data_IF_214992659629
#
_entry.id   IF_214992659629
#
_cell.length_a   1.000
_cell.length_b   1.000
_cell.length_c   1.000
_cell.angle_alpha   90.00
_cell.angle_beta   90.00
_cell.angle_gamma   90.00
#
_symmetry.space_group_name_H-M   'P 1'
#
loop_
_entity.id
_entity.type
_entity.pdbx_description
1 polymer ?
#
# COMPACT_ATOMS: atom_id res chain seq x y z
N UNK A 1 -43.36 37.24 44.91
CA UNK A 1 -42.34 37.62 45.46
C UNK A 1 -41.92 36.25 46.20
N UNK A 2 -42.22 35.11 45.45
CA UNK A 2 -40.66 34.86 44.91
C UNK A 2 -39.87 34.42 45.64
N UNK A 3 -39.09 33.06 45.81
CA UNK A 3 -38.91 31.95 44.52
C UNK A 3 -38.56 30.57 45.41
N UNK A 4 -38.63 29.41 44.73
CA UNK A 4 -37.83 28.72 44.95
C UNK A 4 -37.43 28.04 45.89
N UNK A 5 -37.71 26.23 46.36
CA UNK A 5 -36.70 25.73 45.39
C UNK A 5 -37.24 24.24 45.84
N UNK A 6 -37.16 23.21 44.86
CA UNK A 6 -37.90 21.66 45.20
C UNK A 6 -36.12 20.72 46.00
N UNK A 7 -37.21 20.11 46.68
CA UNK A 7 -35.97 19.01 47.45
C UNK A 7 -36.57 17.39 46.96
N UNK A 8 -35.32 16.59 46.35
CA UNK A 8 -35.67 15.13 45.95
C UNK A 8 -36.00 14.55 47.21
N UNK A 9 -37.19 13.19 46.91
CA UNK A 9 -36.45 11.94 47.15
C UNK A 9 -37.66 11.04 46.08
N UNK A 10 -36.68 10.17 45.65
CA UNK A 10 -36.56 8.25 45.45
C UNK A 10 -38.34 8.14 45.70
N UNK A 11 -39.07 7.32 44.89
CA UNK A 11 -38.38 5.53 44.73
C UNK A 11 -38.85 4.58 44.13
N UNK A 12 -38.61 3.72 43.53
CA UNK A 12 -37.75 3.03 41.72
C UNK A 12 -39.22 2.54 41.91
N UNK A 13 -39.81 2.08 40.69
CA UNK A 13 -40.62 0.98 40.07
C UNK A 13 -39.72 0.87 38.33
N UNK A 14 -40.14 -0.91 38.61
CA UNK A 14 -39.49 -1.41 37.18
C UNK A 14 -40.25 -1.06 35.92
N UNK A 15 -39.31 -0.95 34.93
CA UNK A 15 -39.98 -0.67 33.51
C UNK A 15 -39.53 -1.66 32.37
N UNK A 16 -40.38 -2.58 31.85
CA UNK A 16 -40.67 -3.49 31.14
C UNK A 16 -40.26 -2.85 29.77
N UNK A 17 -38.99 -3.38 28.97
CA UNK A 17 -39.30 -2.91 27.64
C UNK A 17 -40.01 -4.00 26.67
N UNK A 18 -40.90 -3.76 26.63
CA UNK A 18 -41.83 -4.27 25.66
C UNK A 18 -40.71 -4.58 23.57
N UNK A 19 -40.45 -5.76 23.29
CA UNK A 19 -40.19 -5.78 22.32
C UNK A 19 -41.30 -5.81 20.68
N UNK A 20 -41.44 -4.62 20.30
CA UNK A 20 -42.33 -4.76 18.83
C UNK A 20 -41.70 -4.63 17.75
N UNK A 21 -42.75 -5.94 17.06
CA UNK A 21 -42.48 -6.39 15.76
C UNK A 21 -43.04 -6.00 14.64
N UNK A 22 -42.61 -6.70 13.39
CA UNK A 22 -43.62 -6.07 12.16
C UNK A 22 -43.13 -5.03 11.30
N UNK A 23 -42.44 -4.40 10.17
CA UNK A 23 -43.07 -4.94 8.95
C UNK A 23 -42.18 -4.72 8.22
N UNK A 24 -42.28 -5.71 6.89
CA UNK A 24 -41.47 -5.68 5.79
C UNK A 24 -42.37 -5.49 4.61
N UNK A 25 -41.91 -4.37 3.69
CA UNK A 25 -42.42 -3.27 2.69
C UNK A 25 -42.04 -4.36 1.56
N UNK A 26 -42.38 -5.70 0.82
CA UNK A 26 -42.10 -5.20 -1.00
C UNK A 26 -43.09 -5.09 -1.46
N UNK A 27 -42.28 -3.70 -2.18
CA UNK A 27 -42.83 -3.06 -3.05
C UNK A 27 -43.29 -3.71 -4.59
N UNK A 28 -44.26 -4.06 -4.65
CA UNK A 28 -44.84 -4.34 -6.08
C UNK A 28 -44.64 -3.58 -6.95
N UNK A 29 -44.27 -4.41 -8.74
CA UNK A 29 -43.87 -4.04 -9.75
C UNK A 29 -44.90 -4.95 -10.45
N UNK A 30 -46.33 -4.46 -10.97
CA UNK A 30 -47.09 -4.52 -11.81
C UNK A 30 -46.81 -4.07 -13.36
N UNK A 31 -46.43 -5.02 -14.02
CA UNK A 31 -46.48 -4.79 -15.85
C UNK A 31 -47.15 -6.08 -16.12
N UNK A 32 -48.59 -5.96 -16.52
CA UNK A 32 -49.45 -6.58 -17.65
C UNK A 32 -48.69 -6.66 -18.77
N UNK A 33 -48.16 -8.05 -19.57
CA UNK A 33 -48.19 -8.23 -20.77
C UNK A 33 -49.17 -9.55 -21.16
N UNK A 34 -49.57 -9.32 -21.61
CA UNK A 34 -50.62 -11.02 -22.25
C UNK A 34 -49.69 -11.46 -23.49
N UNK A 35 -49.17 -12.80 -23.15
CA UNK A 35 -48.70 -13.07 -24.32
C UNK A 35 -49.91 -14.78 -24.20
N UNK A 36 -50.70 -14.53 -25.31
CA UNK A 36 -51.74 -15.74 -26.09
C UNK A 36 -50.88 -16.90 -26.35
N UNK A 37 -50.86 -18.26 -25.73
CA UNK A 37 -50.39 -19.54 -25.95
C UNK A 37 -50.20 -20.03 -27.15
N UNK A 38 -49.24 -19.98 -27.88
CA UNK A 38 -49.05 -20.87 -29.12
C UNK A 38 -47.89 -21.72 -28.88
N UNK A 39 -49.04 -23.13 -28.99
CA UNK A 39 -47.65 -23.99 -28.81
C UNK A 39 -46.80 -24.43 -29.93
N UNK A 40 -45.33 -24.47 -29.48
CA UNK A 40 -43.86 -24.30 -30.49
C UNK A 40 -43.50 -25.62 -29.77
N UNK A 41 -43.86 -25.88 -30.06
CA UNK A 41 -42.95 -27.74 -29.83
C UNK A 41 -41.70 -27.80 -30.44
N UNK A 42 -40.78 -27.11 -29.86
CA UNK A 42 -39.06 -26.73 -29.71
C UNK A 42 -38.44 -28.26 -28.81
N UNK A 43 -37.68 -28.86 -29.49
CA UNK A 43 -37.03 -30.08 -29.33
C UNK A 43 -35.94 -29.64 -28.27
N UNK A 44 -36.28 -29.97 -27.25
CA UNK A 44 -34.93 -29.98 -25.97
C UNK A 44 -33.37 -30.04 -26.07
N UNK A 45 -32.88 -28.99 -26.74
CA UNK A 45 -31.49 -29.15 -27.00
C UNK A 45 -31.43 -28.36 -25.59
N UNK A 46 -30.81 -29.40 -24.76
CA UNK A 46 -29.96 -29.05 -23.24
C UNK A 46 -28.56 -28.98 -23.88
N UNK A 47 -28.32 -27.39 -23.97
CA UNK A 47 -27.12 -26.48 -24.26
C UNK A 47 -27.39 -25.95 -23.02
N UNK A 48 -25.71 -26.54 -22.69
CA UNK A 48 -25.17 -26.62 -21.47
C UNK A 48 -25.27 -24.86 -21.14
N UNK A 49 -25.78 -24.47 -20.82
CA UNK A 49 -25.80 -22.63 -19.87
C UNK A 49 -24.75 -22.65 -18.99
N UNK A 50 -23.31 -22.46 -19.34
CA UNK A 50 -21.88 -22.31 -18.74
C UNK A 50 -22.41 -21.01 -18.00
N UNK A 51 -22.65 -20.95 -16.36
CA UNK A 51 -23.05 -19.75 -16.07
C UNK A 51 -22.07 -18.70 -16.48
N UNK A 52 -22.45 -17.56 -17.28
CA UNK A 52 -22.17 -16.29 -17.86
C UNK A 52 -21.57 -16.16 -16.31
N UNK A 53 -20.00 -15.82 -16.18
CA UNK A 53 -18.97 -15.39 -15.56
C UNK A 53 -19.66 -13.93 -15.11
N UNK A 54 -20.04 -13.25 -14.14
CA UNK A 54 -20.58 -12.33 -13.40
C UNK A 54 -19.52 -11.19 -13.92
N UNK A 55 -19.95 -9.92 -14.53
CA UNK A 55 -19.36 -9.10 -15.00
C UNK A 55 -18.37 -8.02 -13.61
N UNK A 56 -18.36 -8.51 -12.81
CA UNK A 56 -17.19 -8.45 -11.51
C UNK A 56 -16.25 -9.49 -11.82
N UNK A 57 -16.56 -10.81 -11.69
CA UNK A 57 -15.69 -11.59 -11.54
C UNK A 57 -14.43 -11.63 -12.51
N UNK A 58 -13.61 -11.01 -11.91
CA UNK A 58 -12.19 -10.70 -12.26
C UNK A 58 -11.28 -12.01 -12.54
N UNK A 59 -11.09 -12.51 -13.73
CA UNK A 59 -9.75 -13.65 -13.53
C UNK A 59 -8.53 -13.16 -12.61
N UNK A 60 -8.35 -13.58 -11.94
CA UNK A 60 -6.82 -13.81 -11.30
C UNK A 60 -6.00 -14.85 -11.19
N UNK A 61 -4.51 -14.58 -11.04
CA UNK A 61 -3.42 -15.35 -11.23
C UNK A 61 -2.61 -15.08 -9.76
N UNK A 62 -2.60 -15.71 -8.98
CA UNK A 62 -1.74 -15.84 -7.70
C UNK A 62 -0.21 -16.07 -8.53
N UNK A 63 0.69 -15.19 -8.56
CA UNK A 63 2.36 -15.22 -8.85
C UNK A 63 2.83 -15.60 -7.14
N UNK A 64 4.08 -16.24 -6.99
CA UNK A 64 5.02 -16.51 -5.94
C UNK A 64 5.96 -15.26 -5.63
N UNK A 65 6.66 -14.73 -4.71
CA UNK A 65 7.82 -13.87 -4.69
C UNK A 65 8.67 -14.75 -5.90
N UNK A 66 9.33 -15.82 -6.16
CA UNK A 66 9.91 -16.02 -7.12
C UNK A 66 9.66 -15.89 -8.70
N UNK A 67 8.38 -15.82 -8.91
CA UNK A 67 7.90 -15.92 -10.19
C UNK A 67 7.58 -14.37 -10.44
N UNK A 68 7.65 -13.20 -9.95
CA UNK A 68 7.57 -12.15 -10.28
C UNK A 68 9.13 -11.72 -9.79
N UNK A 69 10.20 -11.73 -9.44
CA UNK A 69 11.58 -12.04 -9.30
C UNK A 69 11.93 -12.33 -11.23
N UNK A 70 11.75 -13.75 -11.54
CA UNK A 70 11.90 -13.93 -13.06
C UNK A 70 11.09 -13.00 -13.93
N UNK A 71 10.18 -12.20 -13.56
CA UNK A 71 9.13 -11.52 -14.29
C UNK A 71 9.91 -9.97 -14.27
N UNK A 72 10.87 -9.39 -13.59
CA UNK A 72 11.39 -8.25 -12.82
C UNK A 72 12.25 -8.58 -13.74
N UNK A 73 13.25 -9.60 -13.50
CA UNK A 73 14.44 -9.62 -14.51
C UNK A 73 14.50 -9.84 -15.66
N UNK A 74 12.99 -10.10 -16.70
CA UNK A 74 12.89 -10.16 -18.06
C UNK A 74 12.56 -9.09 -18.23
N UNK A 75 11.97 -7.97 -17.96
CA UNK A 75 11.68 -6.66 -18.04
C UNK A 75 13.24 -5.98 -17.93
N UNK A 76 13.96 -6.28 -16.53
CA UNK A 76 15.02 -5.44 -16.68
C UNK A 76 16.01 -5.87 -18.19
N UNK A 77 16.20 -7.37 -18.50
CA UNK A 77 16.67 -7.37 -19.24
C UNK A 77 16.61 -7.19 -20.87
N UNK A 78 15.29 -6.75 -21.51
CA UNK A 78 14.38 -6.12 -22.28
C UNK A 78 14.84 -4.88 -22.33
N UNK A 79 14.99 -4.13 -21.14
CA UNK A 79 15.11 -2.44 -21.65
C UNK A 79 16.39 -2.62 -21.25
N UNK A 80 17.18 -3.02 -20.54
CA UNK A 80 18.75 -2.96 -20.70
C UNK A 80 19.32 -3.09 -22.28
N UNK A 81 18.66 -3.90 -22.60
CA UNK A 81 18.72 -4.14 -24.32
C UNK A 81 18.85 -2.62 -25.01
N UNK A 82 17.53 -2.35 -24.86
CA UNK A 82 17.18 -0.94 -25.45
C UNK A 82 17.76 0.08 -24.95
N UNK A 83 18.81 -0.02 -23.90
CA UNK A 83 19.08 1.29 -23.32
C UNK A 83 21.06 1.23 -23.61
N UNK A 84 21.43 -0.19 -23.33
CA UNK A 84 22.72 -0.28 -23.77
C UNK A 84 23.03 -0.38 -22.48
N UNK A 85 22.21 -0.11 -21.04
CA UNK A 85 23.00 -0.13 -19.89
C UNK A 85 23.01 -1.33 -19.35
N UNK A 86 23.73 -1.28 -18.25
CA UNK A 86 24.26 -2.78 -17.59
C UNK A 86 22.63 -3.00 -16.80
N UNK A 87 22.33 -4.31 -16.79
CA UNK A 87 21.39 -4.82 -15.93
C UNK A 87 21.17 -4.45 -14.77
N UNK A 88 21.82 -3.77 -13.90
CA UNK A 88 22.03 -3.45 -12.11
C UNK A 88 21.73 -1.83 -12.73
N UNK A 89 21.94 -1.24 -13.86
CA UNK A 89 21.94 0.12 -13.64
C UNK A 89 20.39 0.71 -14.53
N UNK A 90 20.19 -0.59 -15.52
CA UNK A 90 18.66 -0.46 -15.78
C UNK A 90 17.43 -1.04 -14.87
N UNK A 91 17.93 -1.77 -13.41
CA UNK A 91 17.17 -2.04 -12.52
C UNK A 91 16.52 -0.88 -11.69
N UNK A 92 17.64 0.17 -11.41
CA UNK A 92 17.83 1.34 -11.13
C UNK A 92 16.75 2.50 -11.42
N UNK A 93 16.83 2.55 -13.02
CA UNK A 93 16.68 3.24 -13.67
C UNK A 93 14.76 3.36 -13.58
N UNK A 94 14.59 1.99 -13.61
CA UNK A 94 13.20 0.94 -13.48
C UNK A 94 12.52 2.00 -12.32
N UNK A 95 12.95 1.22 -11.27
CA UNK A 95 12.59 2.06 -10.09
C UNK A 95 12.08 3.31 -10.02
N UNK A 96 13.58 3.99 -10.40
CA UNK A 96 13.09 5.78 -10.68
C UNK A 96 11.96 5.92 -11.27
N UNK A 97 11.78 5.28 -12.42
CA UNK A 97 10.48 5.19 -13.20
C UNK A 97 8.75 4.73 -12.85
N UNK A 98 9.14 4.29 -11.85
CA UNK A 98 7.93 3.46 -11.08
C UNK A 98 7.61 2.06 -11.63
N UNK A 99 8.50 1.62 -12.50
CA UNK A 99 8.35 0.34 -13.63
C UNK A 99 7.66 0.64 -14.76
N UNK A 100 7.71 1.69 -14.79
CA UNK A 100 6.63 2.42 -16.53
C UNK A 100 7.73 2.82 -16.95
N UNK A 101 7.99 1.05 -18.33
CA UNK A 101 9.13 1.16 -19.13
C UNK A 101 8.79 1.76 -20.26
N UNK A 102 7.16 2.25 -21.04
CA UNK A 102 7.30 3.09 -22.53
C UNK A 102 8.01 4.71 -21.53
N UNK A 103 7.39 5.46 -20.28
CA UNK A 103 8.23 6.71 -20.07
C UNK A 103 9.74 6.32 -19.96
N UNK A 104 10.17 5.62 -19.43
CA UNK A 104 11.53 5.63 -19.35
C UNK A 104 12.31 5.56 -20.48
N UNK A 105 11.68 5.29 -21.50
CA UNK A 105 12.45 5.15 -22.97
C UNK A 105 12.58 6.39 -23.32
N UNK A 106 11.11 7.00 -23.25
CA UNK A 106 10.74 8.23 -23.67
C UNK A 106 11.66 9.23 -23.12
N UNK A 107 11.93 9.19 -21.61
CA UNK A 107 12.69 10.00 -21.02
C UNK A 107 14.18 9.91 -21.51
N UNK A 108 14.89 8.78 -21.64
CA UNK A 108 15.64 8.76 -21.67
C UNK A 108 16.20 9.03 -23.39
N UNK A 109 15.56 8.83 -23.87
CA UNK A 109 15.70 9.56 -25.57
C UNK A 109 15.61 10.68 -25.36
N UNK A 110 14.97 11.55 -24.71
CA UNK A 110 15.19 13.01 -24.73
C UNK A 110 16.10 13.69 -23.90
N UNK A 111 16.63 12.86 -22.84
CA UNK A 111 17.87 13.49 -21.47
C UNK A 111 18.25 12.94 -20.95
N UNK A 112 19.09 11.61 -21.47
CA UNK A 112 19.74 10.87 -20.90
C UNK A 112 20.79 11.28 -19.89
N UNK A 113 21.66 12.77 -19.84
CA UNK A 113 22.49 12.20 -18.83
C UNK A 113 21.67 13.02 -17.25
N UNK A 114 21.01 14.34 -17.61
CA UNK A 114 20.17 14.38 -16.34
C UNK A 114 18.97 13.11 -15.68
N UNK A 115 18.66 12.10 -16.07
CA UNK A 115 18.06 10.56 -15.88
C UNK A 115 19.34 9.98 -15.31
N UNK A 116 19.95 9.93 -15.75
CA UNK A 116 20.95 9.29 -15.32
C UNK A 116 21.69 9.99 -13.78
N UNK A 117 21.91 11.19 -13.73
CA UNK A 117 22.54 11.49 -12.95
C UNK A 117 21.26 11.75 -11.33
N UNK A 118 19.69 12.37 -12.09
CA UNK A 118 18.38 11.88 -11.09
C UNK A 118 18.57 10.92 -10.64
N UNK A 119 18.70 9.53 -11.24
CA UNK A 119 18.36 8.32 -10.88
C UNK A 119 19.66 7.94 -9.70
N UNK A 120 20.67 8.67 -10.05
CA UNK A 120 21.72 8.64 -8.83
C UNK A 120 22.74 7.43 -9.34
N UNK A 121 22.94 7.31 -10.88
CA UNK A 121 23.82 6.46 -11.79
C UNK A 121 25.26 6.77 -11.64
N UNK A 122 25.08 8.55 -12.31
CA UNK A 122 26.70 9.20 -12.78
C UNK A 122 27.18 8.41 -13.73
N UNK A 123 28.02 8.94 -14.06
CA UNK A 123 29.20 8.29 -15.22
C UNK A 123 29.71 7.37 -14.58
N UNK A 124 30.11 6.25 -15.50
CA UNK A 124 30.64 5.21 -14.90
C UNK A 124 32.23 4.84 -14.57
N UNK A 125 32.60 5.41 -13.32
CA UNK A 125 34.10 5.06 -13.36
C UNK A 125 34.17 3.25 -12.57
N UNK A 126 34.30 2.50 -13.72
CA UNK A 126 35.15 1.00 -13.55
C UNK A 126 35.66 0.94 -12.36
N UNK A 127 35.24 0.12 -11.26
CA UNK A 127 35.81 0.11 -9.66
C UNK A 127 35.05 -1.49 -9.40
N UNK A 128 35.70 -2.08 -9.76
CA UNK A 128 34.79 -3.71 -9.39
C UNK A 128 34.65 -3.52 -7.38
N UNK A 129 33.28 -3.63 -7.10
CA UNK A 129 33.19 -3.97 -5.95
C UNK A 129 33.82 -5.12 -5.12
N UNK A 130 34.51 -4.41 -3.75
CA UNK A 130 35.31 -5.45 -3.08
C UNK A 130 34.99 -5.47 -1.86
N UNK A 131 34.74 -5.81 -0.73
CA UNK A 131 35.05 -6.28 0.88
C UNK A 131 36.39 -5.81 0.98
N UNK A 132 37.54 -5.38 1.57
CA UNK A 132 38.63 -5.12 1.90
C UNK A 132 39.06 -4.86 3.24
N UNK A 133 40.27 -5.36 3.43
CA UNK A 133 40.49 -5.02 5.30
C UNK A 133 41.31 -3.69 5.27
N UNK A 134 40.59 -3.11 6.10
CA UNK A 134 40.98 -1.54 6.55
C UNK A 134 42.79 -1.81 6.25
N UNK A 135 43.79 -0.60 5.58
CA UNK A 135 44.69 -0.85 5.78
C UNK A 135 44.94 0.30 7.07
N UNK A 136 46.56 0.35 7.32
CA UNK A 136 46.40 1.07 8.54
C UNK A 136 46.56 2.39 8.56
N UNK A 137 46.09 2.69 7.69
CA UNK A 137 45.89 4.26 6.70
C UNK A 137 44.43 4.56 7.01
N UNK A 138 43.25 3.82 7.25
CA UNK A 138 41.61 3.47 6.82
C UNK A 138 41.48 4.48 8.30
N UNK A 139 40.39 5.31 8.39
CA UNK A 139 39.41 6.02 9.64
C UNK A 139 38.21 6.15 8.84
N UNK A 140 37.34 5.33 9.59
CA UNK A 140 36.06 5.69 9.24
C UNK A 140 35.47 6.66 9.65
N UNK A 141 34.50 7.78 8.20
CA UNK A 141 34.13 9.14 8.92
C UNK A 141 32.67 8.43 9.47
N UNK A 142 32.26 7.45 9.82
CA UNK A 142 31.32 7.38 10.36
C UNK A 142 31.30 7.28 12.12
N UNK A 143 32.36 6.38 12.40
CA UNK A 143 32.52 5.42 13.44
C UNK A 143 34.11 6.31 14.59
N UNK A 144 34.56 7.07 13.21
CA UNK A 144 36.08 7.17 13.62
C UNK A 144 36.90 6.05 14.20
N UNK A 145 36.72 4.79 14.24
CA UNK A 145 37.25 3.16 14.04
C UNK A 145 38.67 3.55 12.97
N UNK A 146 39.84 3.15 13.81
CA UNK A 146 40.93 2.94 12.86
C UNK A 146 41.75 1.45 13.06
N UNK A 147 41.14 0.56 13.48
CA UNK A 147 41.81 -0.22 13.28
C UNK A 147 41.68 -1.07 11.89
N UNK A 148 43.35 -1.67 11.87
CA UNK A 148 44.05 -2.36 10.66
C UNK A 148 43.40 -3.69 10.44
N UNK A 149 42.10 -4.34 11.18
CA UNK A 149 41.55 -5.96 10.70
C UNK A 149 40.46 -5.24 10.61
N UNK A 150 39.24 -4.32 10.84
CA UNK A 150 38.02 -4.09 10.52
C UNK A 150 38.31 -4.37 8.86
N UNK A 151 36.82 -4.93 8.67
CA UNK A 151 36.35 -5.05 7.01
C UNK A 151 35.55 -3.81 6.73
N UNK A 152 36.42 -3.11 5.18
CA UNK A 152 35.54 -1.89 4.52
C UNK A 152 35.16 -2.38 4.03
N UNK A 153 33.80 -1.27 3.15
CA UNK A 153 33.50 -1.54 2.34
C UNK A 153 33.28 -0.48 1.12
N UNK A 154 33.62 -0.17 -0.06
CA UNK A 154 33.61 0.80 -0.47
C UNK A 154 33.21 1.00 -1.82
N UNK A 155 32.06 2.18 -2.24
CA UNK A 155 31.04 1.92 -3.12
C UNK A 155 31.49 2.37 -4.50
N UNK A 156 30.93 2.29 -5.47
CA UNK A 156 31.88 2.88 -6.91
C UNK A 156 31.58 4.85 -6.86
N UNK A 157 30.82 5.03 -5.60
CA UNK A 157 31.21 6.47 -5.48
C UNK A 157 32.89 7.03 -4.92
N UNK A 158 33.92 6.04 -4.45
CA UNK A 158 34.62 6.36 -3.62
C UNK A 158 34.67 6.35 -2.34
N UNK A 159 33.43 6.42 -1.89
CA UNK A 159 33.10 6.31 -0.28
C UNK A 159 33.26 5.30 0.46
N UNK A 160 34.20 5.01 1.28
CA UNK A 160 34.57 3.62 1.61
C UNK A 160 34.65 4.02 3.49
N UNK A 161 33.53 2.94 4.00
CA UNK A 161 33.34 2.50 5.37
C UNK A 161 33.30 1.46 6.00
N UNK A 162 33.44 1.43 6.70
CA UNK A 162 33.16 -0.15 7.79
C UNK A 162 32.18 -0.38 7.20
N UNK A 163 31.72 -2.21 7.85
CA UNK A 163 30.95 -3.19 7.14
C UNK A 163 30.10 -3.14 8.63
N UNK A 164 30.52 -2.57 9.78
CA UNK A 164 29.37 -2.61 10.99
C UNK A 164 28.67 -1.54 10.37
N UNK A 165 29.17 -0.28 9.83
CA UNK A 165 28.55 1.32 9.95
C UNK A 165 27.19 1.01 8.64
N UNK A 166 28.01 -0.11 7.72
CA UNK A 166 27.14 -0.44 6.58
C UNK A 166 25.59 -0.89 6.89
N UNK A 167 25.93 -2.03 7.87
CA UNK A 167 25.26 -2.59 8.34
C UNK A 167 24.38 -2.09 9.17
N UNK A 168 24.32 -1.07 10.01
CA UNK A 168 23.38 -0.43 11.29
C UNK A 168 23.01 0.60 10.04
N UNK A 169 23.63 1.13 9.33
CA UNK A 169 22.61 2.16 8.15
C UNK A 169 21.92 1.38 7.45
N UNK A 170 22.12 0.48 7.01
CA UNK A 170 21.05 -0.81 6.53
C UNK A 170 19.58 -1.18 6.58
N UNK A 171 20.08 -1.39 8.44
CA UNK A 171 18.84 -1.71 9.02
C UNK A 171 18.49 -0.96 9.94
N UNK A 172 18.65 0.54 10.21
CA UNK A 172 17.60 1.89 10.23
C UNK A 172 16.77 1.87 8.84
N UNK A 173 17.66 2.00 7.52
CA UNK A 173 16.60 2.05 6.25
C UNK A 173 15.59 1.32 5.88
N UNK A 174 15.96 -0.12 6.00
CA UNK A 174 15.32 -1.07 5.67
C UNK A 174 13.89 -1.25 6.66
N UNK A 175 14.66 -1.27 8.12
CA UNK A 175 13.59 -2.04 9.16
C UNK A 175 12.37 -0.96 9.98
N UNK A 176 13.55 0.80 9.79
CA UNK A 176 12.65 1.49 10.53
C UNK A 176 12.16 2.48 9.55
N UNK A 177 12.26 2.81 8.48
CA UNK A 177 11.86 3.57 7.30
C UNK A 177 11.10 3.26 6.52
N UNK A 178 11.35 1.86 6.19
CA UNK A 178 10.93 0.84 5.26
C UNK A 178 11.80 1.04 3.66
N UNK A 179 12.00 2.17 3.91
CA UNK A 179 13.22 2.15 2.05
C UNK A 179 14.08 1.42 1.77
N UNK A 180 13.49 0.59 0.29
CA UNK A 180 13.97 -0.31 -0.26
C UNK A 180 14.96 -0.10 -1.34
N UNK A 181 14.22 0.90 -2.22
CA UNK A 181 14.14 0.88 -3.62
C UNK A 181 14.78 2.13 -4.49
N UNK A 182 15.47 3.06 -2.79
CA UNK A 182 16.53 4.21 -3.31
C UNK A 182 17.56 4.22 -2.26
N UNK A 183 18.02 3.55 -1.55
CA UNK A 183 18.86 3.75 -0.44
C UNK A 183 20.66 4.56 -1.36
N UNK A 184 20.42 5.29 -0.49
CA UNK A 184 21.64 6.36 -1.03
C UNK A 184 23.01 5.96 0.08
N UNK A 185 24.09 6.34 -0.90
CA UNK A 185 25.25 6.65 -0.15
C UNK A 185 25.29 7.04 1.43
N UNK A 186 26.05 7.13 2.12
CA UNK A 186 25.97 7.63 3.29
C UNK A 186 26.85 8.37 3.34
N UNK A 187 27.72 9.21 2.25
CA UNK A 187 28.32 10.04 2.56
C UNK A 187 28.10 11.25 2.14
N UNK A 188 28.39 12.59 2.28
CA UNK A 188 27.84 13.90 2.62
C UNK A 188 27.93 14.23 0.64
N UNK A 189 26.94 14.56 0.67
CA UNK A 189 26.38 15.11 -0.68
C UNK A 189 26.79 14.02 -1.74
N UNK A 190 26.61 12.68 -1.25
CA UNK A 190 26.29 11.88 -2.52
C UNK A 190 24.80 11.05 -3.35
N UNK A 191 24.14 11.19 -4.09
CA UNK A 191 23.45 10.85 -4.38
C UNK A 191 23.58 9.48 -5.05
N UNK A 192 24.47 8.89 -5.16
CA UNK A 192 24.28 7.44 -5.66
C UNK A 192 23.68 6.21 -4.50
N UNK A 193 23.16 5.48 -5.61
CA UNK A 193 22.10 4.57 -5.37
C UNK A 193 22.63 3.56 -4.83
N UNK A 194 22.60 2.52 -3.89
CA UNK A 194 23.29 0.97 -3.75
C UNK A 194 22.67 0.17 -4.60
N UNK A 195 23.59 -0.75 -4.89
CA UNK A 195 23.15 -1.79 -5.55
C UNK A 195 22.69 -3.02 -5.30
N UNK A 196 21.75 -3.86 -5.97
CA UNK A 196 21.13 -5.15 -5.05
C UNK A 196 22.37 -6.01 -4.85
N UNK A 197 23.46 -6.29 -6.17
CA UNK A 197 24.39 -7.09 -5.23
C UNK A 197 25.38 -6.69 -3.95
N UNK A 198 25.37 -5.54 -3.83
CA UNK A 198 26.00 -5.03 -2.59
C UNK A 198 25.15 -5.17 -1.60
N UNK A 199 24.45 -4.77 -1.70
CA UNK A 199 23.23 -5.43 -0.11
C UNK A 199 23.21 -6.60 -0.45
N UNK A 200 23.56 -7.83 -1.32
CA UNK A 200 23.56 -8.83 -0.73
C UNK A 200 24.31 -9.66 -0.10
N UNK A 201 25.56 -8.65 -0.25
CA UNK A 201 27.00 -9.36 0.45
C UNK A 201 26.90 -8.48 1.91
N UNK A 202 26.30 -7.29 1.91
CA UNK A 202 26.23 -6.40 3.53
C UNK A 202 25.41 -6.93 4.16
N UNK A 203 24.05 -7.56 3.77
CA UNK A 203 22.96 -7.47 4.69
C UNK A 203 23.22 -9.17 5.33
N UNK A 204 22.11 -9.43 6.63
CA UNK A 204 22.75 -10.63 7.00
C UNK A 204 20.85 -10.90 6.54
N UNK A 205 20.81 -12.49 6.58
CA UNK A 205 19.98 -13.07 6.06
C UNK A 205 18.16 -12.85 6.13
N UNK A 206 18.03 -12.33 7.65
CA UNK A 206 16.77 -12.06 7.94
C UNK A 206 16.34 -10.05 7.53
N UNK A 207 17.24 -9.49 7.59
CA UNK A 207 17.11 -8.48 6.75
C UNK A 207 17.13 -8.38 4.99
N UNK A 208 17.54 -9.73 4.11
CA UNK A 208 17.55 -9.71 3.27
C UNK A 208 16.21 -10.00 2.13
N UNK A 209 15.29 -10.94 3.48
CA UNK A 209 14.17 -11.23 3.14
C UNK A 209 13.45 -10.51 3.19
N UNK A 210 13.24 -9.56 4.20
CA UNK A 210 12.47 -8.25 4.29
C UNK A 210 13.05 -6.96 3.04
N UNK A 211 14.13 -6.81 2.61
CA UNK A 211 14.41 -6.27 1.59
C UNK A 211 13.80 -6.68 0.10
N UNK A 212 14.02 -8.14 0.05
CA UNK A 212 12.88 -8.27 -0.88
C UNK A 212 11.71 -8.57 -1.30
N UNK A 213 10.97 -8.33 -0.05
CA UNK A 213 9.91 -7.69 0.22
C UNK A 213 9.32 -6.29 -0.01
N UNK A 214 9.87 -5.71 0.51
CA UNK A 214 10.04 -4.46 0.17
C UNK A 214 10.41 -4.22 -1.71
N UNK A 215 11.09 -4.33 -2.19
CA UNK A 215 11.70 -4.52 -3.45
C UNK A 215 10.42 -4.64 -4.21
N UNK A 216 10.13 -6.34 -3.97
CA UNK A 216 8.73 -6.61 -4.62
C UNK A 216 7.60 -5.56 -4.65
N UNK A 217 7.53 -5.00 -3.32
CA UNK A 217 6.16 -4.02 -2.79
C UNK A 217 6.50 -3.11 -4.17
N UNK A 218 7.48 -2.23 -4.61
CA UNK A 218 7.98 -1.08 -5.67
C UNK A 218 7.78 -1.73 -6.49
N UNK A 219 7.36 -2.87 -7.21
CA UNK A 219 7.01 -3.30 -8.87
C UNK A 219 5.88 -3.16 -8.84
N UNK A 220 5.24 -3.47 -8.11
CA UNK A 220 3.30 -3.22 -8.09
C UNK A 220 2.62 -2.01 -7.08
N UNK A 221 2.33 -0.71 -8.06
CA UNK A 221 1.58 -0.02 -7.63
C UNK A 221 0.11 -0.48 -7.64
N UNK A 222 -0.74 -1.36 -6.78
CA UNK A 222 -1.75 -1.83 -6.73
C UNK A 222 -2.75 -0.58 -6.66
N UNK A 223 -2.35 0.16 -5.91
CA UNK A 223 -3.71 1.35 -6.69
C UNK A 223 -3.80 2.30 -7.49
N UNK A 224 -3.02 2.82 -8.08
CA UNK A 224 -2.43 3.49 -9.22
C UNK A 224 -2.92 2.74 -10.59
N UNK A 225 -4.24 3.73 -11.31
CA UNK A 225 -4.38 3.14 -12.83
C UNK A 225 -3.24 3.50 -13.63
N UNK A 226 -2.87 2.58 -14.35
CA UNK A 226 -2.08 3.03 -15.70
C UNK A 226 -3.08 2.94 -16.73
N UNK A 227 -2.87 4.63 -17.36
CA UNK A 227 -3.94 4.10 -18.56
C UNK A 227 -2.66 4.11 -19.43
N UNK A 228 -2.75 2.81 -21.10
CA UNK A 228 -2.10 2.38 -21.90
C UNK A 228 -1.84 3.58 -22.62
N UNK A 229 -0.68 4.39 -22.75
CA UNK A 229 -0.40 5.51 -23.43
C UNK A 229 0.47 4.70 -25.24
N UNK A 230 -0.55 5.03 -26.17
CA UNK A 230 -0.19 4.30 -27.42
C UNK A 230 -1.08 4.10 -28.84
N UNK A 231 -0.67 3.73 -29.55
CA UNK A 231 -1.35 3.41 -31.57
C UNK A 231 -3.15 2.78 -30.89
N UNK A 232 -3.09 2.15 -29.70
CA UNK A 232 -4.26 1.51 -29.11
C UNK A 232 -5.41 2.51 -28.66
N UNK A 233 -5.16 3.77 -28.38
CA UNK A 233 -6.69 4.16 -27.55
C UNK A 233 -7.18 5.20 -28.72
N UNK A 234 -6.96 4.53 -30.25
CA UNK A 234 -7.47 5.86 -31.64
C UNK A 234 -8.89 5.06 -31.76
N UNK A 235 -9.30 3.57 -31.30
CA UNK A 235 -10.61 3.10 -31.66
C UNK A 235 -11.48 3.42 -30.58
N UNK A 236 -13.17 3.55 -31.03
CA UNK A 236 -14.18 4.02 -30.11
C UNK A 236 -14.17 2.70 -28.86
N UNK A 237 -14.05 1.25 -29.69
CA UNK A 237 -14.41 -0.33 -29.08
C UNK A 237 -13.07 0.13 -28.05
N UNK A 238 -12.13 0.98 -28.21
CA UNK A 238 -10.61 0.59 -26.84
C UNK A 238 -11.24 1.59 -26.29
N UNK A 239 -11.67 2.57 -26.68
CA UNK A 239 -12.27 3.69 -25.19
C UNK A 239 -13.35 3.26 -24.31
N UNK A 240 -13.77 2.56 -25.11
CA UNK A 240 -14.82 1.86 -24.18
C UNK A 240 -14.88 1.23 -23.26
N UNK A 241 -13.63 0.15 -24.16
CA UNK A 241 -12.84 -1.05 -23.18
C UNK A 241 -12.07 -0.56 -21.54
N UNK A 242 -11.51 0.46 -22.40
CA UNK A 242 -10.42 1.81 -21.27
C UNK A 242 -11.38 1.79 -20.35
N UNK A 243 -12.08 2.45 -20.59
CA UNK A 243 -13.46 3.40 -19.37
C UNK A 243 -13.86 1.96 -18.37
N UNK A 244 -13.88 0.42 -18.80
CA UNK A 244 -14.62 -0.53 -18.13
C UNK A 244 -13.25 -0.76 -17.26
N UNK A 245 -12.51 -1.04 -17.98
CA UNK A 245 -11.09 -1.76 -17.17
C UNK A 245 -10.70 -0.44 -16.23
N UNK A 246 -11.06 1.06 -16.32
CA UNK A 246 -10.80 1.83 -15.38
C UNK A 246 -11.47 1.57 -14.14
N UNK A 247 -13.11 1.59 -14.72
CA UNK A 247 -14.15 1.33 -13.80
C UNK A 247 -13.85 -0.44 -12.81
N UNK A 248 -13.87 -0.69 -13.19
CA UNK A 248 -13.14 -2.31 -12.72
C UNK A 248 -12.24 -2.37 -11.62
N UNK A 249 -10.82 -1.58 -12.21
CA UNK A 249 -10.21 -1.53 -11.42
C UNK A 249 -10.60 -0.59 -10.27
N UNK A 250 -11.06 0.64 -9.88
CA UNK A 250 -11.36 1.34 -8.59
C UNK A 250 -12.78 0.13 -7.91
N UNK A 251 -13.34 -0.47 -8.58
CA UNK A 251 -15.05 -0.69 -7.94
C UNK A 251 -13.96 -2.42 -6.87
N UNK A 252 -12.97 -3.08 -7.63
CA UNK A 252 -12.67 -4.45 -7.13
C UNK A 252 -11.73 -3.99 -5.73
N UNK A 253 -11.08 -2.54 -5.63
CA UNK A 253 -10.70 -2.22 -4.53
C UNK A 253 -11.89 -1.45 -3.83
N UNK A 254 -12.87 -0.79 -4.17
CA UNK A 254 -13.98 -0.70 -3.35
C UNK A 254 -14.40 -1.83 -2.45
N UNK A 255 -14.98 -2.72 -3.27
CA UNK A 255 -15.52 -3.77 -2.72
C UNK A 255 -14.52 -4.68 -1.93
N UNK A 256 -13.50 -4.96 -1.78
CA UNK A 256 -12.05 -5.83 -1.70
C UNK A 256 -12.35 -4.87 0.00
N UNK A 257 -12.20 -3.43 0.28
CA UNK A 257 -12.13 -2.90 1.37
C UNK A 257 -13.41 -2.96 1.97
N UNK A 258 -14.86 -2.69 1.55
CA UNK A 258 -16.04 -3.37 1.93
C UNK A 258 -15.96 -4.38 2.40
N UNK A 259 -15.82 -5.57 1.68
CA UNK A 259 -15.34 -7.09 2.31
C UNK A 259 -14.82 -6.91 3.40
N UNK A 260 -13.69 -6.52 3.60
CA UNK A 260 -12.76 -6.69 4.82
C UNK A 260 -13.43 -5.18 6.12
N UNK A 261 -14.30 -4.91 5.36
CA UNK A 261 -15.10 -3.31 6.61
C UNK A 261 -16.32 -4.43 7.29
N UNK A 262 -16.43 -5.28 6.84
CA UNK A 262 -17.26 -6.59 7.29
C UNK A 262 -16.75 -7.39 8.03
N UNK A 263 -16.09 -7.90 7.73
CA UNK A 263 -14.61 -8.59 8.60
C UNK A 263 -14.33 -8.45 9.75
N UNK A 264 -14.21 -7.29 9.32
CA UNK A 264 -13.31 -6.10 10.69
C UNK A 264 -14.31 -5.92 11.45
N UNK A 265 -15.63 -5.85 11.54
CA UNK A 265 -16.96 -5.92 12.42
C UNK A 265 -16.92 -7.48 13.74
N UNK A 266 -16.72 -8.40 13.06
CA UNK A 266 -16.01 -9.67 14.06
C UNK A 266 -14.53 -9.62 14.35
N UNK A 267 -13.60 -8.76 14.09
CA UNK A 267 -12.43 -8.34 14.65
C UNK A 267 -12.95 -7.58 16.42
N UNK A 268 -13.92 -6.88 15.96
CA UNK A 268 -14.38 -6.18 17.00
C UNK A 268 -14.75 -7.03 18.23
N UNK A 269 -15.57 -7.96 18.03
CA UNK A 269 -16.14 -9.11 18.73
C UNK A 269 -15.08 -10.11 19.22
N UNK A 270 -14.03 -10.38 18.29
CA UNK A 270 -12.78 -11.07 18.90
C UNK A 270 -11.88 -10.21 19.83
N UNK A 271 -11.84 -8.63 19.48
CA UNK A 271 -11.00 -8.51 20.21
C UNK A 271 -11.17 -7.75 22.15
N UNK A 272 -12.35 -7.71 21.78
CA UNK A 272 -13.24 -8.40 23.21
C UNK A 272 -12.94 -9.48 24.02
N UNK A 273 -12.87 -10.12 23.16
CA UNK A 273 -12.58 -11.75 23.81
C UNK A 273 -11.15 -11.46 24.10
N UNK A 274 -10.20 -11.21 23.23
CA UNK A 274 -8.91 -11.17 23.17
C UNK A 274 -8.46 -10.02 24.74
N UNK A 275 -8.88 -8.85 24.98
CA UNK A 275 -9.08 -8.18 25.62
C UNK A 275 -9.28 -8.67 27.20
N UNK A 276 -10.54 -9.62 27.14
CA UNK A 276 -10.70 -10.57 28.63
C UNK A 276 -9.64 -11.58 28.62
N UNK A 277 -9.73 -12.21 28.04
CA UNK A 277 -8.02 -13.56 28.16
C UNK A 277 -7.10 -12.29 28.37
N UNK A 278 -6.86 -10.99 28.03
CA UNK A 278 -5.40 -10.64 28.39
C UNK A 278 -5.15 -10.12 30.21
N UNK A 279 -6.92 -9.70 30.61
CA UNK A 279 -7.04 -9.27 32.06
C UNK A 279 -6.90 -10.44 32.27
N UNK A 280 -7.22 -11.32 32.39
CA UNK A 280 -7.35 -12.94 33.36
C UNK A 280 -5.89 -13.53 33.00
N UNK A 281 -5.18 -13.83 31.94
CA UNK A 281 -3.77 -14.15 31.63
C UNK A 281 -2.60 -13.50 32.28
N UNK A 282 -2.58 -12.40 31.80
CA UNK A 282 -1.42 -11.70 32.13
C UNK A 282 -1.09 -10.68 32.66
N UNK A 283 -2.55 -10.34 33.43
CA UNK A 283 -3.11 -9.66 34.72
C UNK A 283 -3.02 -8.36 34.69
N UNK A 284 -3.19 -7.63 33.10
CA UNK A 284 -3.49 -6.19 32.87
C UNK A 284 -4.64 -5.48 33.42
N UNK A 285 -4.81 -4.67 34.07
CA UNK A 285 -5.87 -3.96 34.26
C UNK A 285 -6.94 -3.41 33.23
N UNK A 286 -8.21 -3.06 33.56
CA UNK A 286 -8.88 -2.60 32.37
C UNK A 286 -8.33 -1.39 31.28
N UNK A 287 -7.60 -0.57 32.04
CA UNK A 287 -7.13 0.90 31.22
C UNK A 287 -5.98 -0.13 30.03
N UNK A 288 -5.51 -0.95 30.85
CA UNK A 288 -4.04 -1.06 30.09
C UNK A 288 -4.53 -2.23 28.78
N UNK A 289 -5.61 -2.59 28.75
CA UNK A 289 -6.45 -3.52 27.42
C UNK A 289 -6.88 -2.58 26.29
N UNK A 290 -7.25 -1.35 27.10
CA UNK A 290 -8.35 -0.47 26.36
C UNK A 290 -6.99 0.18 24.64
N UNK A 291 -5.70 0.06 24.46
CA UNK A 291 -5.08 0.20 23.40
C UNK A 291 -5.61 -1.02 22.26
N UNK A 292 -6.52 -2.06 22.18
CA UNK A 292 -7.11 -3.33 21.64
C UNK A 292 -7.93 -2.25 20.98
N UNK A 293 -8.78 -1.99 22.16
CA UNK A 293 -10.27 -1.83 21.67
C UNK A 293 -9.74 0.04 20.81
N UNK A 294 -9.18 0.59 20.82
CA UNK A 294 -8.46 1.95 20.62
C UNK A 294 -7.98 1.25 18.24
N UNK A 295 -7.12 0.51 18.96
CA UNK A 295 -6.31 0.18 18.04
C UNK A 295 -7.52 -0.81 16.76
N UNK A 296 -8.83 -1.40 17.29
CA UNK A 296 -9.73 -2.00 16.39
C UNK A 296 -10.77 -0.72 15.55
N UNK A 297 -11.13 0.45 16.35
CA UNK A 297 -11.68 1.51 16.22
C UNK A 297 -11.16 1.87 15.26
N UNK A 298 -9.71 2.40 14.89
CA UNK A 298 -8.74 3.16 14.00
C UNK A 298 -8.80 2.14 13.00
N UNK A 299 -8.34 1.21 13.01
CA UNK A 299 -8.85 0.12 11.87
C UNK A 299 -9.79 0.39 11.00
N UNK A 300 -10.87 -0.26 11.69
CA UNK A 300 -12.27 0.37 10.51
C UNK A 300 -12.74 1.41 9.74
N UNK A 301 -12.15 2.82 11.09
CA UNK A 301 -12.03 3.98 10.18
C UNK A 301 -10.84 4.70 9.05
N UNK A 302 -9.89 3.82 9.47
CA UNK A 302 -8.93 3.78 8.60
C UNK A 302 -9.41 3.62 7.08
N UNK A 303 -10.32 1.62 6.72
CA UNK A 303 -10.62 1.36 5.83
C UNK A 303 -11.95 1.68 5.15
N UNK A 304 -12.84 2.23 6.49
CA UNK A 304 -14.39 2.86 5.92
C UNK A 304 -13.82 4.15 4.65
N UNK A 305 -12.62 4.48 5.49
CA UNK A 305 -12.17 5.88 4.48
C UNK A 305 -11.24 5.56 3.49
N UNK A 306 -10.53 4.45 3.09
CA UNK A 306 -9.66 3.60 2.10
C UNK A 306 -11.23 3.44 0.94
N UNK A 307 -11.82 2.81 1.45
CA UNK A 307 -13.48 2.43 0.39
C UNK A 307 -13.57 3.55 -0.43
N UNK A 308 -13.97 4.57 0.11
CA UNK A 308 -14.68 5.61 -0.26
C UNK A 308 -13.43 6.97 -1.08
N UNK A 309 -12.19 6.50 -0.51
CA UNK A 309 -11.05 7.28 -1.50
C UNK A 309 -11.02 6.74 -3.12
N UNK A 310 -11.08 5.27 -2.89
CA UNK A 310 -11.26 4.61 -3.85
C UNK A 310 -13.00 5.20 -5.34
N UNK A 311 -13.66 5.10 -4.38
CA UNK A 311 -14.74 6.03 -5.25
C UNK A 311 -14.49 7.15 -5.75
N UNK A 312 -13.77 8.22 -4.97
CA UNK A 312 -13.40 9.55 -5.13
C UNK A 312 -12.38 9.77 -6.23
N UNK A 313 -10.91 8.42 -6.35
CA UNK A 313 -10.12 8.60 -7.31
C UNK A 313 -10.56 8.18 -8.49
N UNK A 314 -11.65 7.48 -8.62
CA UNK A 314 -11.97 7.07 -9.92
C UNK A 314 -12.60 8.65 -10.90
N UNK A 315 -13.46 9.24 -10.44
CA UNK A 315 -13.97 10.79 -11.09
C UNK A 315 -12.65 11.60 -11.07
N UNK A 316 -11.36 11.60 -10.67
CA UNK A 316 -10.31 12.43 -10.39
C UNK A 316 -9.83 12.73 -11.66
N UNK A 317 -9.54 13.45 -12.19
CA UNK A 317 -8.59 13.72 -13.82
C UNK A 317 -7.03 13.41 -13.38
N UNK A 318 -6.39 13.30 -14.31
CA UNK A 318 -5.05 13.16 -14.01
C UNK A 318 -4.32 14.24 -13.57
N UNK A 319 -3.96 14.60 -12.62
CA UNK A 319 -3.00 15.83 -12.63
C UNK A 319 -1.52 15.67 -11.44
N UNK A 320 -0.97 16.69 -11.29
CA UNK A 320 0.28 16.13 -9.77
C UNK A 320 -0.68 16.28 -8.87
N UNK A 321 -1.68 16.87 -8.26
CA UNK A 321 -2.59 17.17 -7.26
C UNK A 321 -3.08 15.21 -6.98
N UNK A 322 -3.69 14.54 -8.07
CA UNK A 322 -4.21 13.49 -7.84
C UNK A 322 -2.56 12.20 -7.68
N UNK A 323 -1.70 12.89 -8.37
CA UNK A 323 -0.28 11.73 -7.64
C UNK A 323 -0.13 12.17 -6.25
N UNK A 324 -0.22 12.98 -5.43
CA UNK A 324 0.21 12.82 -4.69
C UNK A 324 -0.90 12.50 -3.28
N UNK A 325 -2.28 12.71 -3.82
CA UNK A 325 -3.08 12.03 -3.06
C UNK A 325 -3.16 10.51 -3.51
N UNK A 326 -2.70 9.96 -4.64
CA UNK A 326 -2.41 8.28 -4.82
C UNK A 326 -1.17 7.98 -3.57
N UNK A 327 -0.49 9.10 -3.81
CA UNK A 327 0.95 8.31 -2.61
C UNK A 327 0.32 8.59 -1.20
N UNK A 328 -0.24 9.39 -0.86
CA UNK A 328 -0.68 9.66 0.68
C UNK A 328 -1.77 8.19 0.86
N UNK A 329 -3.06 8.02 -0.32
CA UNK A 329 -3.77 6.67 -0.17
C UNK A 329 -3.13 5.65 -0.08
N UNK A 330 -1.93 5.61 -0.94
CA UNK A 330 -0.75 3.95 -0.51
C UNK A 330 -0.08 3.80 0.93
N UNK A 331 0.17 5.06 1.08
CA UNK A 331 0.83 5.45 2.60
C UNK A 331 -0.20 4.49 3.65
N UNK A 332 -1.71 5.29 3.75
CA UNK A 332 -2.47 4.61 4.48
C UNK A 332 -2.85 3.11 4.36
N UNK A 333 -3.04 2.84 3.01
CA UNK A 333 -3.06 1.01 2.88
C UNK A 333 -2.13 0.19 3.68
N UNK A 334 -0.45 1.23 3.26
CA UNK A 334 -0.06 0.35 3.83
C UNK A 334 0.13 0.15 5.41
N UNK A 335 -0.51 1.50 5.79
CA UNK A 335 -0.18 1.65 7.43
C UNK A 335 -1.36 0.84 8.22
N UNK A 336 -3.06 0.61 7.34
CA UNK A 336 -3.89 -0.08 7.67
C UNK A 336 -3.66 -1.94 7.56
N UNK A 337 -3.05 -2.43 6.57
CA UNK A 337 -2.31 -3.65 6.47
C UNK A 337 -1.52 -3.97 7.51
N UNK A 338 -0.57 -3.17 7.80
CA UNK A 338 0.28 -3.76 8.73
C UNK A 338 -0.62 -3.19 10.54
N UNK A 339 -1.56 -2.71 10.57
CA UNK A 339 -2.05 -3.02 11.72
C UNK A 339 -2.89 -3.82 11.77
N UNK A 340 -3.94 -4.13 10.36
CA UNK A 340 -4.56 -5.44 10.33
C UNK A 340 -3.67 -7.22 11.05
N UNK A 341 -2.12 -7.16 10.40
CA UNK A 341 -1.39 -7.99 10.84
C UNK A 341 -1.37 -8.08 12.14
N UNK A 342 -1.37 -6.39 13.21
CA UNK A 342 -0.72 -6.93 14.42
C UNK A 342 -2.10 -8.12 14.99
N UNK A 343 -3.63 -7.80 14.45
CA UNK A 343 -4.76 -8.44 15.51
C UNK A 343 -4.46 -9.80 15.09
N UNK A 344 -3.58 -10.44 13.76
CA UNK A 344 -3.42 -11.92 13.51
C UNK A 344 -2.70 -12.54 14.34
N UNK A 345 -1.95 -12.04 15.44
CA UNK A 345 -0.86 -12.80 16.57
C UNK A 345 -1.38 -13.45 17.34
N UNK A 346 -0.76 -13.62 18.18
CA UNK A 346 -1.62 -14.50 18.94
C UNK A 346 -1.55 -13.99 20.82
N UNK A 347 -2.17 -14.35 21.57
CA UNK A 347 -2.46 -13.20 22.90
C UNK A 347 -1.96 -12.95 23.56
N UNK A 348 -0.60 -14.46 23.62
CA UNK A 348 0.26 -14.20 24.62
C UNK A 348 1.44 -13.28 24.20
N UNK A 349 1.19 -12.78 22.79
CA UNK A 349 2.47 -12.42 22.60
C UNK A 349 1.93 -11.01 22.46
N UNK A 350 0.64 -10.32 22.69
CA UNK A 350 0.20 -9.00 22.44
C UNK A 350 1.00 -7.67 23.83
N UNK A 351 0.67 -8.60 25.11
CA UNK A 351 1.33 -7.34 25.90
C UNK A 351 2.83 -7.18 25.86
N UNK A 352 3.80 -8.04 25.02
CA UNK A 352 4.91 -7.13 24.44
C UNK A 352 4.42 -6.29 23.05
N UNK A 353 4.17 -6.58 22.69
CA UNK A 353 3.16 -5.93 21.45
C UNK A 353 2.53 -4.69 21.32
N UNK A 354 2.51 -4.47 22.72
CA UNK A 354 1.38 -3.25 23.51
C UNK A 354 2.03 -1.66 22.61
N UNK A 355 3.54 -1.58 22.61
CA UNK A 355 3.86 -0.31 22.41
C UNK A 355 4.10 0.15 20.95
N UNK A 356 4.38 -1.49 20.16
CA UNK A 356 4.29 -1.35 19.01
C UNK A 356 2.62 -1.53 18.41
N UNK A 357 2.32 -1.62 18.91
CA UNK A 357 0.42 -1.96 18.31
C UNK A 357 -0.40 -0.31 18.73
N UNK A 358 0.63 0.40 19.58
CA UNK A 358 -0.57 2.22 19.53
C UNK A 358 0.53 2.94 18.77
N UNK A 359 1.67 2.13 18.42
CA UNK A 359 2.89 3.15 17.37
C UNK A 359 1.72 2.82 15.89
N UNK A 360 1.51 1.81 15.63
CA UNK A 360 1.02 1.72 14.60
C UNK A 360 -0.29 2.10 14.47
N UNK A 361 -1.04 2.03 15.20
CA UNK A 361 -2.01 2.79 15.04
C UNK A 361 -2.20 4.17 15.59
N UNK A 362 -1.33 4.97 16.06
CA UNK A 362 -1.34 6.91 15.85
C UNK A 362 -0.97 6.82 14.33
N UNK A 363 -0.10 6.01 13.72
CA UNK A 363 0.65 6.15 12.42
C UNK A 363 -0.73 5.97 11.66
N UNK A 364 -1.69 4.82 11.60
CA UNK A 364 -2.65 4.78 10.53
C UNK A 364 -3.61 5.98 10.91
N UNK A 365 -4.02 6.61 11.82
CA UNK A 365 -4.94 7.79 12.38
C UNK A 365 -4.12 8.89 11.27
N UNK A 366 -2.47 9.37 11.93
CA UNK A 366 -1.80 10.74 11.43
C UNK A 366 -2.19 10.19 9.70
N UNK A 367 -1.87 9.23 9.09
CA UNK A 367 -1.94 9.40 7.58
C UNK A 367 -3.13 9.09 7.16
N UNK A 368 -4.51 9.03 8.31
CA UNK A 368 -5.86 9.08 7.84
C UNK A 368 -5.84 10.58 7.91
N UNK A 369 -5.67 11.37 8.51
CA UNK A 369 -5.34 12.57 8.96
C UNK A 369 -4.90 13.78 7.79
N UNK A 370 -4.10 13.09 7.47
CA UNK A 370 -3.39 13.91 6.61
C UNK A 370 -3.75 13.78 5.06
N UNK A 371 -4.93 12.56 4.67
CA UNK A 371 -4.93 12.29 3.49
C UNK A 371 -6.74 12.93 3.52
N UNK A 372 -7.38 12.57 4.77
CA UNK A 372 -8.44 14.04 4.75
C UNK A 372 -8.23 15.21 4.32
N UNK A 373 -7.54 15.81 5.85
CA UNK A 373 -6.97 16.95 5.46
C UNK A 373 -6.56 17.89 3.95
N UNK A 374 -5.78 17.20 3.73
CA UNK A 374 -5.18 17.69 2.06
C UNK A 374 -6.45 17.41 0.81
N UNK A 375 -7.58 16.51 0.77
CA UNK A 375 -8.16 16.02 0.11
C UNK A 375 -9.15 17.51 0.42
N UNK A 376 -9.64 17.37 1.69
CA UNK A 376 -10.44 19.18 1.87
C UNK A 376 -10.68 20.29 1.83
N UNK A 377 -8.67 20.63 1.98
CA UNK A 377 -8.48 21.59 2.19
C UNK A 377 -8.30 21.94 0.21
N UNK A 378 -7.91 21.17 -0.64
CA UNK A 378 -7.56 20.98 -2.11
C UNK A 378 -9.51 21.43 -2.84
N UNK A 379 -10.26 20.53 -2.36
CA UNK A 379 -11.40 20.85 -2.63
C UNK A 379 -12.03 22.47 -2.22
N UNK A 380 -12.00 22.61 -0.93
CA UNK A 380 -12.34 23.92 -0.79
C UNK A 380 -11.79 25.43 -1.70
N UNK A 381 -10.55 24.99 -2.02
CA UNK A 381 -9.59 25.72 -3.08
C UNK A 381 -10.14 25.28 -4.42
N UNK A 382 -11.18 24.43 -4.62
CA UNK A 382 -11.82 24.54 -5.85
C UNK A 382 -10.06 23.68 -7.10
N UNK A 383 -9.17 22.93 -6.32
CA UNK A 383 -8.30 22.72 -7.21
C UNK A 383 -8.28 21.24 -7.76
N UNK A 384 -9.29 20.35 -7.17
CA UNK A 384 -9.14 19.42 -7.87
C UNK A 384 -10.15 19.54 -9.33
N UNK A 385 -9.92 18.31 -10.02
CA UNK A 385 -9.92 18.30 -11.62
C UNK A 385 -10.72 17.07 -11.52
N UNK A 386 -12.23 17.06 -12.41
CA UNK A 386 -13.12 15.67 -12.20
C UNK A 386 -13.33 15.49 -13.83
N UNK A 387 -13.02 14.29 -14.11
CA UNK A 387 -13.51 13.46 -15.49
C UNK A 387 -14.96 13.40 -15.91
N UNK A 388 -15.97 14.00 -14.92
CA UNK A 388 -17.38 14.19 -15.28
C UNK A 388 -17.54 15.55 -14.81
N UNK A 389 -18.23 16.00 -15.16
CA UNK A 389 -18.88 17.90 -15.44
C UNK A 389 -19.73 17.41 -14.50
N UNK A 390 -19.39 18.04 -13.06
CA UNK A 390 -20.31 18.31 -11.48
C UNK A 390 -21.15 19.32 -11.56
N UNK A 391 -21.23 20.01 -12.85
CA UNK A 391 -22.79 20.87 -13.19
C UNK A 391 -23.53 20.18 -13.07
N UNK A 392 -24.74 19.89 -12.14
CA UNK A 392 -25.87 19.46 -12.49
C UNK A 392 -26.37 20.36 -11.73
#
# INVERSE_FOLDING_TARGET
MDSDDDFNSAQSTEDEFMVDDDSDVSLGDDSDLDVEDADVAFDSQDKDIKPSKKSYEVDFKVYSPGDIQAYQNRVIDEVSQILGQPAESTAILLRYARWNKERLIEQYMDKQEELLEDAGLGDDVAGVVKIAKAGSDFMCDICADDDPDLDTFAMRCGHRFCVPCWKQYLYTKIKDEGEAARIKCPGSDCNRIVDSKSLELLVAEDLKARYHVLLTRTWYNCNRYEEKSGHEARDAQAKSRQSLERYLHYYNRYANHEQSAKLDKDIYLKTERKMMQLQTTSGMSWIEVQFLEQASQALQQCRQTLKWTYAFAYYLARNNLTEIFEDNQKDLEMAVENLSEMFEKPVDQLSDLKVEMMDKTSYCNRRRVILLSDTADNLKSGNWEFNVDLSG
#
